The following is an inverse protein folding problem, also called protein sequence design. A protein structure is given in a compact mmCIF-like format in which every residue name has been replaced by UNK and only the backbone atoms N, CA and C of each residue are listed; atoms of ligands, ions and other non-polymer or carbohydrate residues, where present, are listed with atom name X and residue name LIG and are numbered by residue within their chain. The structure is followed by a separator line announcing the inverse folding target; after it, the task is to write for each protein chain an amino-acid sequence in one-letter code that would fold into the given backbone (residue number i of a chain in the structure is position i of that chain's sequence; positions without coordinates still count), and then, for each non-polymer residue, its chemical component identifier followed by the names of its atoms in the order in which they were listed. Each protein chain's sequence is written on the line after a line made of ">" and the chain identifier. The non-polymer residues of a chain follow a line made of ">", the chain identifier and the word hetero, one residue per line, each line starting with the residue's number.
data_IF_791205227712
#
_entry.id   IF_791205227712
#
_cell.length_a   1.000
_cell.length_b   1.000
_cell.length_c   1.000
_cell.angle_alpha   90.00
_cell.angle_beta   90.00
_cell.angle_gamma   90.00
#
_symmetry.space_group_name_H-M   'P 1'
#
loop_
_entity.id
_entity.type
_entity.pdbx_description
1 polymer ?
#
# COMPACT_ATOMS: atom_id res chain seq x y z
N UNK A 1 8.18 32.07 36.81
CA UNK A 1 7.04 31.13 37.38
C UNK A 1 6.14 31.84 35.91
N UNK A 2 6.27 31.31 34.66
CA UNK A 2 5.44 32.07 33.72
C UNK A 2 4.60 30.92 32.96
N UNK A 3 3.25 30.76 33.11
CA UNK A 3 2.01 29.74 32.89
C UNK A 3 2.23 30.17 31.25
N UNK A 4 2.44 29.19 30.37
CA UNK A 4 2.25 28.89 29.22
C UNK A 4 0.38 28.32 29.22
N UNK A 5 0.13 29.83 28.26
CA UNK A 5 -1.07 29.73 27.61
C UNK A 5 -0.69 28.66 26.30
N UNK A 6 -1.64 27.48 26.63
CA UNK A 6 -1.96 26.86 25.81
C UNK A 6 -3.41 27.02 24.91
N UNK A 7 -3.44 28.60 24.03
CA UNK A 7 -4.21 28.49 23.51
C UNK A 7 -4.80 27.05 22.38
N UNK A 8 -5.55 26.40 23.41
CA UNK A 8 -6.69 25.60 22.64
C UNK A 8 -7.52 25.90 21.38
N UNK A 9 -7.51 25.64 20.28
CA UNK A 9 -8.62 26.07 19.38
C UNK A 9 -9.81 25.50 19.51
N UNK A 10 -10.68 26.44 20.09
CA UNK A 10 -11.98 25.93 20.36
C UNK A 10 -12.38 25.58 19.02
N UNK A 11 -12.48 24.60 18.71
CA UNK A 11 -12.97 24.20 17.04
C UNK A 11 -14.26 23.89 17.63
N UNK A 12 -15.24 24.83 17.27
CA UNK A 12 -17.23 25.25 17.81
C UNK A 12 -17.35 23.48 17.47
N UNK A 13 -18.52 23.48 17.96
CA UNK A 13 -19.45 22.38 18.54
C UNK A 13 -20.58 22.08 16.59
N UNK A 14 -20.46 21.21 16.15
CA UNK A 14 -21.59 20.72 15.32
C UNK A 14 -21.79 19.21 15.42
N UNK A 15 -22.94 18.90 15.97
CA UNK A 15 -23.65 17.85 16.12
C UNK A 15 -22.81 16.78 16.42
N UNK A 16 -22.83 15.92 17.33
CA UNK A 16 -22.37 14.90 18.13
C UNK A 16 -23.89 13.82 18.07
N UNK A 17 -23.92 13.27 16.57
CA UNK A 17 -25.58 12.23 16.33
C UNK A 17 -24.89 10.92 17.34
N UNK A 18 -25.69 10.54 18.76
CA UNK A 18 -25.49 9.62 18.99
C UNK A 18 -26.38 8.78 18.80
N UNK A 19 -25.34 7.46 18.12
CA UNK A 19 -26.41 6.45 17.55
C UNK A 19 -26.10 5.10 18.87
N UNK A 20 -26.07 5.09 19.94
CA UNK A 20 -25.30 3.47 20.94
C UNK A 20 -23.64 3.77 20.99
N UNK A 21 -23.51 2.96 21.08
CA UNK A 21 -22.25 2.52 21.51
C UNK A 21 -20.63 3.17 20.49
N UNK A 22 -21.43 3.50 19.53
CA UNK A 22 -19.86 3.74 18.51
C UNK A 22 -20.03 5.68 18.71
N UNK A 23 -19.04 6.08 19.67
CA UNK A 23 -18.64 7.83 19.18
C UNK A 23 -17.92 7.68 17.51
N UNK A 24 -18.72 8.16 16.70
CA UNK A 24 -18.32 8.61 15.54
C UNK A 24 -18.28 10.14 15.30
N UNK A 25 -17.00 9.95 15.19
CA UNK A 25 -16.33 11.74 15.65
C UNK A 25 -16.21 12.07 13.93
N UNK A 26 -16.50 13.18 13.88
CA UNK A 26 -16.74 14.04 12.19
C UNK A 26 -15.29 13.79 11.93
N UNK A 27 -14.24 13.27 12.74
CA UNK A 27 -12.62 13.04 12.52
C UNK A 27 -12.75 11.78 11.48
N UNK A 28 -13.68 11.04 11.66
CA UNK A 28 -13.87 9.43 10.96
C UNK A 28 -14.02 10.11 9.51
N UNK A 29 -15.27 11.04 9.69
CA UNK A 29 -15.90 11.40 8.16
C UNK A 29 -14.90 12.05 7.20
N UNK A 30 -13.85 12.93 7.74
CA UNK A 30 -12.87 13.29 7.22
C UNK A 30 -12.08 12.87 6.31
N UNK A 31 -11.22 11.59 7.90
CA UNK A 31 -10.15 11.16 7.21
C UNK A 31 -10.46 10.32 5.92
N UNK A 32 -12.00 9.55 6.34
CA UNK A 32 -12.26 8.68 4.90
C UNK A 32 -12.98 9.55 3.82
N UNK A 33 -12.98 10.47 4.16
CA UNK A 33 -13.25 11.67 3.12
C UNK A 33 -11.98 12.28 2.16
N UNK A 34 -10.71 12.59 2.71
CA UNK A 34 -9.54 12.67 2.09
C UNK A 34 -8.86 11.27 1.38
N UNK A 35 -8.51 10.60 2.11
CA UNK A 35 -8.46 9.24 1.94
C UNK A 35 -9.03 8.88 0.76
N UNK A 36 -10.38 8.89 0.26
CA UNK A 36 -11.11 8.69 -0.89
C UNK A 36 -10.83 9.65 -1.92
N UNK A 37 -10.83 10.69 -1.41
CA UNK A 37 -10.55 12.10 -2.20
C UNK A 37 -8.75 11.86 -2.83
N UNK A 38 -7.96 11.40 -2.20
CA UNK A 38 -6.71 11.78 -2.89
C UNK A 38 -6.56 9.93 -3.64
N UNK A 39 -6.86 9.24 -3.64
CA UNK A 39 -7.19 7.80 -4.15
C UNK A 39 -7.85 8.03 -5.27
N UNK A 40 -8.93 9.22 -5.56
CA UNK A 40 -9.62 9.34 -7.05
C UNK A 40 -8.92 10.31 -7.59
N UNK A 41 -8.14 11.15 -6.84
CA UNK A 41 -7.45 12.50 -7.58
C UNK A 41 -5.94 11.87 -7.90
N UNK A 42 -5.75 10.70 -7.35
CA UNK A 42 -4.31 10.16 -8.13
C UNK A 42 -4.99 9.28 -9.27
N UNK A 43 -5.76 8.74 -8.94
CA UNK A 43 -6.21 7.58 -10.05
C UNK A 43 -6.43 8.59 -11.66
N UNK A 44 -7.30 9.39 -11.31
CA UNK A 44 -7.76 10.34 -12.23
C UNK A 44 -6.60 10.85 -13.10
N UNK A 45 -5.51 11.42 -12.02
CA UNK A 45 -4.45 12.10 -12.19
C UNK A 45 -3.23 10.98 -13.25
N UNK A 46 -3.34 9.96 -13.01
CA UNK A 46 -2.81 8.64 -13.83
C UNK A 46 -3.50 8.43 -14.98
N UNK A 47 -4.45 8.22 -14.73
CA UNK A 47 -5.20 7.96 -16.41
C UNK A 47 -6.01 8.76 -17.28
N UNK A 48 -5.82 10.12 -16.96
CA UNK A 48 -5.99 11.39 -17.67
C UNK A 48 -4.83 12.54 -17.96
N UNK A 49 -3.82 12.84 -17.16
CA UNK A 49 -2.84 13.34 -17.53
C UNK A 49 -1.77 13.00 -18.30
N UNK A 50 -1.19 13.95 -19.23
CA UNK A 50 -0.06 13.51 -19.83
C UNK A 50 1.15 12.62 -19.24
N UNK A 51 1.83 13.64 -17.87
CA UNK A 51 2.44 13.16 -17.21
C UNK A 51 2.69 11.36 -16.68
N UNK A 52 1.13 11.27 -16.14
CA UNK A 52 0.61 10.45 -15.79
C UNK A 52 0.87 8.94 -16.50
N UNK A 53 0.29 9.15 -17.92
CA UNK A 53 0.23 8.32 -18.81
C UNK A 53 1.62 8.13 -19.38
N UNK A 54 2.50 8.70 -19.56
CA UNK A 54 4.17 8.54 -20.15
C UNK A 54 4.55 7.73 -18.70
N UNK A 55 4.57 7.70 -17.45
CA UNK A 55 4.83 7.28 -16.16
C UNK A 55 3.92 5.91 -16.14
N UNK A 56 3.18 5.39 -17.10
CA UNK A 56 2.65 4.30 -17.09
C UNK A 56 3.29 3.32 -18.68
N UNK A 57 3.74 3.89 -19.29
CA UNK A 57 4.35 3.89 -20.45
C UNK A 57 5.81 2.92 -19.78
N UNK A 58 6.50 3.76 -18.83
CA UNK A 58 7.88 3.45 -18.55
C UNK A 58 7.47 2.13 -17.79
N UNK A 59 6.31 2.03 -17.13
CA UNK A 59 6.34 0.91 -16.14
C UNK A 59 5.91 -0.63 -16.96
N UNK A 60 5.56 -0.20 -18.08
CA UNK A 60 5.26 -1.05 -19.72
C UNK A 60 6.14 -1.28 -20.20
N UNK A 61 7.30 -0.83 -20.64
CA UNK A 61 8.21 -0.81 -21.20
C UNK A 61 9.34 -0.60 -20.31
N UNK A 62 10.08 -1.66 -19.63
CA UNK A 62 11.47 -1.99 -19.16
C UNK A 62 12.54 -1.21 -20.71
N UNK A 63 12.33 -1.11 -21.15
CA UNK A 63 13.23 -1.67 -22.65
C UNK A 63 13.94 0.08 -22.87
N UNK A 64 13.73 0.88 -22.36
CA UNK A 64 14.41 2.42 -23.10
C UNK A 64 14.28 3.84 -21.80
N UNK A 65 15.11 4.56 -21.69
CA UNK A 65 14.85 5.75 -21.03
C UNK A 65 14.20 6.43 -22.45
N UNK A 66 12.77 6.40 -22.29
CA UNK A 66 12.58 7.47 -23.08
C UNK A 66 12.40 8.74 -22.35
N UNK A 67 14.03 9.30 -22.21
CA UNK A 67 13.84 10.57 -21.91
C UNK A 67 13.05 11.30 -22.85
N UNK A 68 12.09 11.90 -23.01
CA UNK A 68 11.26 12.70 -24.02
C UNK A 68 11.12 13.82 -22.88
N UNK A 69 11.93 14.75 -23.65
CA UNK A 69 11.82 16.41 -22.73
C UNK A 69 12.66 16.26 -21.80
N UNK A 70 13.85 15.62 -21.27
CA UNK A 70 14.81 15.76 -20.05
C UNK A 70 14.04 15.62 -18.77
N UNK A 71 13.38 15.43 -18.20
CA UNK A 71 12.29 14.90 -17.06
C UNK A 71 12.29 13.38 -17.02
N UNK A 72 12.57 12.94 -15.82
CA UNK A 72 13.06 12.17 -14.95
C UNK A 72 11.86 11.52 -14.92
N UNK A 73 11.33 10.49 -15.12
CA UNK A 73 9.55 9.86 -14.86
C UNK A 73 9.46 9.13 -13.61
N UNK A 74 10.64 8.54 -12.89
CA UNK A 74 11.24 8.24 -11.73
C UNK A 74 11.48 9.53 -10.62
N UNK A 75 11.89 10.61 -11.16
CA UNK A 75 11.96 11.58 -9.98
C UNK A 75 10.43 11.87 -9.78
N UNK A 76 9.59 12.15 -10.70
CA UNK A 76 8.19 12.72 -10.73
C UNK A 76 7.72 11.47 -9.91
N UNK A 77 7.32 10.09 -9.77
CA UNK A 77 6.70 9.23 -9.68
C UNK A 77 7.04 9.43 -8.07
N UNK A 78 8.43 9.16 -7.65
CA UNK A 78 8.96 9.71 -6.19
C UNK A 78 7.97 10.74 -5.38
N UNK A 79 8.18 12.56 -6.59
CA UNK A 79 8.18 13.19 -5.56
C UNK A 79 6.50 13.70 -5.28
N UNK A 80 5.51 12.56 -6.43
CA UNK A 80 4.14 12.44 -6.04
C UNK A 80 3.63 11.42 -5.14
N UNK A 81 4.57 10.38 -4.93
CA UNK A 81 4.65 9.24 -3.99
C UNK A 81 5.24 10.10 -2.41
N UNK A 82 5.70 10.92 -2.45
CA UNK A 82 6.23 11.70 -0.96
C UNK A 82 5.25 12.62 -0.48
N UNK A 83 4.66 13.25 -1.73
CA UNK A 83 3.73 14.24 -1.34
C UNK A 83 2.29 13.23 -0.62
N UNK A 84 2.09 12.28 -1.36
CA UNK A 84 0.92 11.30 -0.37
C UNK A 84 1.41 10.53 0.25
N UNK A 85 2.72 9.99 0.71
CA UNK A 85 3.30 9.72 1.75
C UNK A 85 2.69 10.68 3.08
N UNK A 86 3.57 12.06 2.88
CA UNK A 86 3.28 13.22 3.72
C UNK A 86 1.61 13.52 3.67
N UNK A 87 0.86 13.62 3.00
CA UNK A 87 -0.43 13.64 3.20
C UNK A 87 -1.15 12.42 4.26
N UNK A 88 -1.21 11.30 4.08
CA UNK A 88 -1.50 10.59 4.78
C UNK A 88 -0.63 10.08 6.34
N UNK A 89 0.59 10.73 6.20
CA UNK A 89 1.35 10.94 7.49
C UNK A 89 0.45 11.90 8.59
N UNK A 90 0.37 12.65 7.69
CA UNK A 90 -0.10 13.93 8.62
C UNK A 90 -1.42 13.92 9.16
N UNK A 91 -2.28 13.11 8.13
CA UNK A 91 -4.00 12.63 8.63
C UNK A 91 -3.53 11.59 9.58
N UNK A 92 -2.69 10.96 9.59
CA UNK A 92 -2.59 9.74 10.77
C UNK A 92 -2.15 10.92 12.32
N UNK A 93 -0.99 11.72 12.26
CA UNK A 93 -0.46 12.18 13.34
C UNK A 93 -2.19 13.09 13.78
N UNK A 94 -2.93 13.73 13.14
CA UNK A 94 -4.14 14.36 13.30
C UNK A 94 -5.35 13.62 14.05
N UNK A 95 -5.38 12.03 13.34
CA UNK A 95 -6.41 11.07 13.70
C UNK A 95 -5.82 10.87 15.20
N UNK A 96 -4.61 10.67 15.31
CA UNK A 96 -4.44 10.03 17.02
C UNK A 96 -3.96 10.69 17.74
N UNK A 97 -4.01 12.43 17.93
CA UNK A 97 -4.26 13.44 18.45
C UNK A 97 -3.15 13.05 19.65
N UNK A 98 -2.03 12.57 19.67
CA UNK A 98 -1.15 11.99 20.84
C UNK A 98 0.18 11.59 19.63
N UNK A 99 1.07 12.38 19.66
CA UNK A 99 2.22 12.21 19.25
C UNK A 99 3.14 11.25 20.17
N UNK A 100 3.71 10.36 19.79
CA UNK A 100 4.63 8.99 20.99
C UNK A 100 5.47 8.77 19.94
N UNK A 101 6.41 8.89 20.85
CA UNK A 101 7.69 8.41 19.68
C UNK A 101 7.76 6.81 18.94
N UNK A 102 7.16 6.03 20.06
CA UNK A 102 6.54 4.53 19.59
C UNK A 102 5.64 4.17 18.39
N UNK A 103 4.77 5.21 18.48
CA UNK A 103 3.65 5.52 16.92
C UNK A 103 4.14 5.04 16.09
N UNK A 104 5.32 5.55 15.44
CA UNK A 104 6.17 5.21 14.38
C UNK A 104 6.14 3.53 14.38
N UNK A 105 6.83 3.13 15.15
CA UNK A 105 6.81 1.49 15.36
C UNK A 105 5.73 0.73 15.04
N UNK A 106 4.07 1.13 15.97
CA UNK A 106 2.71 0.55 15.43
C UNK A 106 2.52 0.94 14.15
N UNK A 107 2.92 1.89 13.48
CA UNK A 107 2.52 1.84 12.33
C UNK A 107 3.21 1.26 11.27
N UNK A 108 4.57 1.56 11.42
CA UNK A 108 4.92 0.43 10.16
C UNK A 108 5.12 -1.00 10.06
N UNK A 109 4.55 -2.09 11.39
CA UNK A 109 4.16 -3.31 10.87
C UNK A 109 3.01 -3.12 10.36
N UNK A 110 1.95 -2.34 10.21
CA UNK A 110 0.81 -2.07 9.36
C UNK A 110 1.15 -1.80 7.98
N UNK A 111 1.72 -1.02 7.88
CA UNK A 111 2.36 -0.65 5.55
C UNK A 111 3.42 -1.50 5.85
N UNK A 112 3.84 -2.14 6.22
CA UNK A 112 4.85 -3.88 5.80
C UNK A 112 3.86 -4.90 5.28
N UNK A 113 2.15 -5.08 6.36
CA UNK A 113 1.48 -5.67 5.73
C UNK A 113 0.51 -5.43 4.70
N UNK A 114 0.39 -4.08 4.40
CA UNK A 114 -0.52 -3.72 3.19
C UNK A 114 0.70 -4.03 2.25
N UNK A 115 1.84 -3.38 2.10
CA UNK A 115 2.52 -3.82 1.29
C UNK A 115 2.95 -5.47 0.60
N UNK A 116 3.05 -6.13 1.33
CA UNK A 116 3.02 -7.36 1.23
C UNK A 116 1.71 -8.22 0.58
N UNK A 117 0.34 -7.78 1.51
CA UNK A 117 -0.91 -7.95 0.60
C UNK A 117 -0.93 -7.74 -0.81
N UNK A 118 -0.86 -5.98 -0.91
CA UNK A 118 -1.22 -5.22 -1.93
C UNK A 118 -0.34 -5.64 -3.69
N UNK A 119 0.80 -5.80 -3.08
CA UNK A 119 2.22 -6.01 -4.27
C UNK A 119 2.40 -4.69 -4.43
N UNK A 120 3.73 -4.24 -5.25
CA UNK A 120 4.52 -2.60 -5.68
C UNK A 120 3.61 -2.97 -7.24
N UNK A 121 2.95 -3.54 -8.02
CA UNK A 121 3.15 -3.21 -9.67
C UNK A 121 1.70 -2.92 -9.74
N UNK A 122 0.71 -2.83 -8.92
CA UNK A 122 -0.98 -2.52 -9.77
C UNK A 122 -1.39 -2.06 -8.35
N UNK A 123 -2.08 -0.28 -8.44
CA UNK A 123 -2.97 0.27 -7.90
C UNK A 123 -4.07 -0.36 -7.26
N UNK A 124 -4.80 -1.55 -8.21
CA UNK A 124 -5.90 -1.83 -7.90
C UNK A 124 -5.88 -3.06 -6.89
N UNK A 125 -4.37 -3.93 -7.20
CA UNK A 125 -4.27 -4.79 -5.63
C UNK A 125 -3.86 -4.07 -4.13
N UNK A 126 -3.19 -2.62 -4.19
CA UNK A 126 -3.17 -1.85 -3.28
C UNK A 126 -4.60 -1.60 -2.31
N UNK A 127 -5.34 -0.89 -3.64
CA UNK A 127 -6.69 -0.51 -3.20
C UNK A 127 -7.19 -1.83 -2.09
N UNK A 128 -7.48 -3.11 -2.80
CA UNK A 128 -7.80 -3.92 -2.25
C UNK A 128 -7.16 -4.84 -1.03
N UNK A 129 -5.74 -4.47 -0.72
CA UNK A 129 -5.47 -4.63 0.39
C UNK A 129 -5.36 -3.81 1.58
N UNK A 130 -5.64 -2.82 1.41
CA UNK A 130 -6.01 -2.21 2.21
C UNK A 130 -7.19 -1.67 3.05
N UNK A 131 -8.42 -1.74 1.55
CA UNK A 131 -9.68 -2.39 2.31
C UNK A 131 -9.75 -3.14 3.31
N UNK A 132 -9.38 -4.84 2.54
CA UNK A 132 -9.43 -6.08 3.25
C UNK A 132 -8.44 -5.84 4.70
N UNK A 133 -7.14 -5.59 4.80
CA UNK A 133 -6.67 -5.30 5.71
C UNK A 133 -7.69 -4.22 7.02
N UNK A 134 -7.89 -3.34 6.62
CA UNK A 134 -9.23 -2.73 7.21
C UNK A 134 -10.09 -3.39 7.88
N UNK A 135 -10.92 -4.13 7.25
CA UNK A 135 -12.02 -4.57 7.85
C UNK A 135 -11.80 -5.84 8.23
N UNK A 136 -10.22 -6.67 8.15
CA UNK A 136 -10.17 -7.81 9.57
C UNK A 136 -9.58 -7.54 10.23
N UNK A 137 -9.22 -5.90 10.39
CA UNK A 137 -8.91 -5.38 11.68
C UNK A 137 -9.45 -5.07 12.48
N UNK A 138 -10.82 -4.44 12.09
CA UNK A 138 -12.05 -4.28 13.09
C UNK A 138 -12.92 -5.17 12.93
N UNK A 139 -12.86 -6.20 12.66
CA UNK A 139 -13.62 -7.20 12.95
C UNK A 139 -12.25 -8.21 14.42
N UNK A 140 -11.23 -8.29 13.65
CA UNK A 140 -10.15 -9.09 15.03
C UNK A 140 -9.93 -8.24 15.84
N UNK A 141 -10.23 -6.92 16.10
CA UNK A 141 -9.52 -6.13 17.44
C UNK A 141 -10.41 -6.31 18.47
N UNK A 142 -11.72 -6.26 18.46
CA UNK A 142 -12.68 -6.82 19.42
C UNK A 142 -12.64 -8.50 19.83
N UNK A 143 -12.12 -9.21 18.90
CA UNK A 143 -11.81 -10.93 19.53
C UNK A 143 -10.58 -11.11 19.72
N UNK A 144 -9.75 -10.48 19.50
CA UNK A 144 -8.34 -11.02 20.62
C UNK A 144 -7.82 -9.71 20.63
N UNK A 145 -8.64 -9.44 21.75
CA UNK A 145 -8.33 -7.92 23.11
C UNK A 145 -7.99 -8.94 24.31
N UNK A 146 -7.88 -9.92 24.32
CA UNK A 146 -7.77 -11.11 25.75
C UNK A 146 -6.15 -11.96 25.08
N UNK A 147 -5.20 -11.66 24.06
CA UNK A 147 -3.89 -12.31 23.39
C UNK A 147 -2.76 -11.20 24.67
N UNK A 148 -1.83 -11.89 24.70
CA UNK A 148 -0.54 -11.19 24.97
C UNK A 148 0.43 -10.47 23.75
N UNK A 149 -0.04 -10.90 22.74
CA UNK A 149 0.79 -9.98 21.48
C UNK A 149 -0.47 -9.44 20.54
N UNK A 150 -0.16 -8.01 20.27
CA UNK A 150 -0.89 -7.73 19.53
C UNK A 150 -1.55 -8.16 18.38
N UNK A 151 -2.72 -8.08 17.82
CA UNK A 151 -3.16 -8.64 17.00
C UNK A 151 -2.35 -8.87 15.27
N UNK A 152 -1.81 -7.59 15.43
CA UNK A 152 -0.92 -7.18 14.02
C UNK A 152 0.41 -7.75 13.86
N UNK A 153 0.87 -8.79 14.79
CA UNK A 153 2.00 -9.25 14.60
C UNK A 153 1.19 -10.87 14.02
N UNK A 154 0.39 -11.09 14.54
CA UNK A 154 -0.08 -12.66 13.95
C UNK A 154 -0.24 -12.17 12.17
N UNK A 155 -1.41 -11.03 12.17
CA UNK A 155 -1.59 -10.93 10.73
C UNK A 155 -0.16 -10.70 9.85
N UNK A 156 0.32 -10.14 10.05
CA UNK A 156 2.04 -9.87 9.36
C UNK A 156 2.44 -11.38 8.99
N UNK A 157 2.51 -12.22 10.31
CA UNK A 157 3.16 -13.83 10.18
C UNK A 157 2.04 -14.72 9.08
N UNK A 158 0.88 -14.38 9.66
CA UNK A 158 -0.16 -15.06 8.87
C UNK A 158 0.09 -14.72 7.29
N UNK A 159 0.17 -13.52 6.86
CA UNK A 159 0.16 -12.89 5.69
C UNK A 159 1.95 -13.26 4.97
N UNK A 160 3.06 -13.58 6.19
CA UNK A 160 4.51 -13.82 5.56
C UNK A 160 4.63 -15.65 5.02
N UNK A 161 3.10 -15.92 5.55
CA UNK A 161 3.47 -17.53 5.78
C UNK A 161 2.67 -17.56 4.65
N UNK A 162 1.76 -16.84 3.63
CA UNK A 162 1.03 -16.88 2.98
C UNK A 162 1.51 -16.40 1.64
N UNK A 163 2.44 -15.48 1.61
CA UNK A 163 3.34 -14.70 0.74
C UNK A 163 4.26 -15.75 0.73
N UNK A 164 4.93 -16.65 1.06
CA UNK A 164 6.03 -17.72 0.95
C UNK A 164 5.66 -19.06 0.44
N UNK A 165 4.18 -19.23 0.65
CA UNK A 165 3.56 -20.48 -0.14
C UNK A 165 4.11 -20.54 -1.71
N UNK A 166 3.39 -19.71 -2.46
CA UNK A 166 3.69 -19.62 -3.68
C UNK A 166 5.46 -19.40 -4.64
N UNK A 167 5.98 -18.55 -3.57
CA UNK A 167 7.37 -19.02 -4.15
C UNK A 167 8.77 -20.48 -3.92
N UNK A 168 7.67 -21.07 -3.12
CA UNK A 168 8.36 -22.38 -2.80
C UNK A 168 7.57 -23.47 -4.14
N UNK A 169 7.38 -23.23 -4.98
CA UNK A 169 7.21 -24.68 -6.74
C UNK A 169 8.45 -23.54 -7.78
N UNK A 170 9.81 -24.45 -7.03
CA UNK A 170 10.69 -24.49 -8.00
C UNK A 170 10.20 -25.06 -8.90
N UNK A 171 10.53 -24.66 -10.40
CA UNK A 171 9.70 -25.05 -12.00
C UNK A 171 10.25 -26.55 -11.96
N UNK A 172 9.70 -27.53 -12.00
CA UNK A 172 10.74 -29.00 -12.32
C UNK A 172 10.09 -29.01 -13.64
N UNK A 173 9.95 -28.51 -14.60
CA UNK A 173 9.27 -28.92 -16.13
C UNK A 173 10.10 -28.46 -17.13
N UNK A 174 11.64 -28.18 -17.06
CA UNK A 174 12.08 -28.16 -18.28
C UNK A 174 13.78 -28.53 -18.46
N UNK A 175 14.06 -29.78 -17.90
CA UNK A 175 14.97 -30.69 -18.16
C UNK A 175 15.07 -32.06 -18.89
N UNK A 176 13.68 -32.30 -19.65
CA UNK A 176 13.17 -33.50 -20.08
C UNK A 176 13.19 -33.12 -21.49
N UNK A 177 13.10 -32.15 -22.18
CA UNK A 177 12.91 -32.21 -23.88
C UNK A 177 14.12 -31.89 -24.75
N UNK A 178 15.75 -32.25 -23.73
CA UNK A 178 16.77 -31.39 -24.68
C UNK A 178 18.14 -33.05 -25.16
N UNK A 179 16.82 -33.87 -25.34
CA UNK A 179 18.02 -34.75 -25.77
C UNK A 179 17.62 -36.02 -26.92
N UNK A 180 16.38 -35.51 -27.28
CA UNK A 180 15.62 -36.42 -28.23
C UNK A 180 15.34 -35.76 -29.90
N UNK A 181 15.83 -34.39 -30.17
CA UNK A 181 16.01 -33.94 -31.38
C UNK A 181 17.70 -33.75 -32.18
N UNK A 182 18.52 -33.82 -31.61
CA UNK A 182 19.80 -33.85 -32.51
C UNK A 182 20.59 -34.84 -32.65
N UNK A 183 20.15 -35.86 -32.50
CA UNK A 183 20.69 -37.33 -32.94
C UNK A 183 20.14 -37.62 -34.65
N UNK A 184 19.05 -36.78 -35.13
CA UNK A 184 18.38 -36.99 -36.56
C UNK A 184 18.82 -36.31 -37.42
N UNK A 185 19.12 -35.52 -37.63
CA UNK A 185 19.55 -34.31 -38.21
C UNK A 185 21.10 -34.59 -38.81
N UNK A 186 21.76 -35.33 -38.36
CA UNK A 186 23.36 -35.43 -39.04
C UNK A 186 23.64 -36.91 -39.80
N UNK A 187 22.62 -37.45 -40.14
CA UNK A 187 22.66 -38.65 -40.93
C UNK A 187 22.06 -38.46 -41.84
N UNK A 188 21.49 -37.76 -42.52
CA UNK A 188 20.58 -37.39 -44.06
C UNK A 188 21.97 -36.27 -45.01
N UNK A 189 22.51 -36.04 -44.37
CA UNK A 189 23.20 -35.36 -45.48
C UNK A 189 24.51 -36.02 -45.88
N UNK A 190 24.60 -37.25 -46.10
CA UNK A 190 25.80 -37.68 -46.52
C UNK A 190 25.71 -39.14 -47.04
N UNK A 191 24.25 -39.17 -48.36
CA UNK A 191 23.98 -39.91 -49.68
C UNK A 191 23.67 -38.87 -50.98
#
# INVERSE_FOLDING_TARGET
>A
MGTYHRKVIAIDSHQIHYLGPLMLSDMHWLVFGCAFGCGAWLHGFLTTSRPGLTLQAVLDHQDGPARWRGFDPSCFAAAIGASLAGVGGGLAALYLNDVHPEMGLRIMHRILCLVMIGGLRRIRGAVLAAFGLACVEGIAAPMIADLPLPAEIYLLLALFVVSLWPISKPELHKMHDVSTGSHREVAVDSV
#
